data_IF_767942707344
#
_entry.id   IF_767942707344
#
_cell.length_a   1.000
_cell.length_b   1.000
_cell.length_c   1.000
_cell.angle_alpha   90.00
_cell.angle_beta   90.00
_cell.angle_gamma   90.00
#
_symmetry.space_group_name_H-M   'P 1'
#
loop_
_entity.id
_entity.type
_entity.pdbx_description
1 polymer ?
#
# COMPACT_ATOMS: atom_id res chain seq x y z
N UNK A 1 12.96 9.14 5.58
CA UNK A 1 11.66 10.05 4.63
C UNK A 1 11.58 9.48 3.60
N UNK A 2 10.39 8.85 3.54
CA UNK A 2 9.82 8.56 2.19
C UNK A 2 10.06 9.69 1.08
N UNK A 3 10.55 9.42 0.29
CA UNK A 3 11.28 10.41 -1.14
C UNK A 3 9.60 10.23 -1.41
N UNK A 4 9.20 11.95 -1.59
CA UNK A 4 8.32 12.46 -2.29
C UNK A 4 7.97 11.50 -3.56
N UNK A 5 6.98 10.37 -3.92
CA UNK A 5 6.22 9.96 -5.26
C UNK A 5 6.40 11.01 -5.89
N UNK A 6 7.57 11.01 -6.91
CA UNK A 6 7.53 12.35 -8.19
C UNK A 6 6.07 12.30 -8.96
N UNK A 7 5.14 11.53 -9.00
CA UNK A 7 3.90 11.65 -9.92
C UNK A 7 2.78 11.34 -9.01
N UNK A 8 1.77 12.82 -8.49
CA UNK A 8 0.95 12.89 -7.60
C UNK A 8 -0.40 11.92 -8.15
N UNK A 9 -1.33 11.16 -7.23
CA UNK A 9 -2.26 10.00 -7.88
C UNK A 9 -2.73 10.41 -8.56
N UNK A 10 -3.68 11.56 -9.11
CA UNK A 10 -4.23 11.86 -9.82
C UNK A 10 -3.54 11.81 -11.15
N UNK A 11 -2.39 12.22 -11.53
CA UNK A 11 -1.45 12.01 -12.88
C UNK A 11 -1.53 10.68 -12.84
N UNK A 12 -1.62 9.29 -11.82
CA UNK A 12 -1.28 8.08 -12.43
C UNK A 12 -2.50 7.81 -12.68
N UNK A 13 -4.09 7.84 -11.94
CA UNK A 13 -5.23 7.48 -12.02
C UNK A 13 -5.50 8.31 -13.83
N UNK A 14 -5.02 9.14 -14.20
CA UNK A 14 -5.17 9.70 -15.41
C UNK A 14 -4.39 8.86 -16.69
N UNK A 15 -3.34 8.94 -15.99
CA UNK A 15 -2.23 7.76 -16.84
C UNK A 15 -2.90 6.60 -17.39
N UNK A 16 -3.11 5.59 -16.32
CA UNK A 16 -3.67 4.49 -16.36
C UNK A 16 -4.85 4.58 -16.69
N UNK A 17 -6.06 5.66 -16.90
CA UNK A 17 -7.02 5.63 -17.62
C UNK A 17 -6.76 5.92 -19.29
N UNK A 18 -5.70 6.95 -19.37
CA UNK A 18 -5.55 6.92 -20.69
C UNK A 18 -4.71 5.94 -21.44
N UNK A 19 -4.26 4.93 -20.77
CA UNK A 19 -3.37 4.09 -21.38
C UNK A 19 -4.71 2.70 -21.71
N UNK A 20 -5.69 2.78 -20.86
CA UNK A 20 -7.04 2.05 -21.03
C UNK A 20 -7.71 2.32 -22.13
N UNK A 21 -7.77 3.68 -22.50
CA UNK A 21 -8.32 4.12 -23.34
C UNK A 21 -8.04 3.82 -24.86
N UNK A 22 -6.62 3.78 -25.09
CA UNK A 22 -6.04 3.84 -26.57
C UNK A 22 -5.40 2.96 -26.38
N UNK A 23 -5.20 1.63 -25.82
CA UNK A 23 -4.40 0.82 -26.02
C UNK A 23 -4.80 -0.15 -27.11
N UNK A 24 -6.38 0.02 -27.79
CA UNK A 24 -6.53 -0.82 -28.99
C UNK A 24 -6.78 -0.38 -30.02
N UNK A 25 -6.02 1.13 -30.48
CA UNK A 25 -5.86 1.75 -31.46
C UNK A 25 -3.75 1.74 -31.46
N UNK A 26 -3.24 1.03 -30.84
CA UNK A 26 -1.89 0.19 -30.81
C UNK A 26 -1.95 -1.01 -31.13
N UNK A 27 -1.05 -1.54 -31.78
CA UNK A 27 -0.67 -2.81 -32.42
C UNK A 27 -0.40 -3.58 -30.63
N UNK A 28 0.21 -3.28 -29.97
CA UNK A 28 0.67 -3.46 -28.76
C UNK A 28 0.48 -2.84 -27.63
N UNK A 29 0.41 -3.58 -26.21
CA UNK A 29 0.32 -3.25 -25.17
C UNK A 29 1.33 -1.72 -24.69
N UNK A 30 2.73 -2.33 -24.82
CA UNK A 30 3.90 -1.65 -24.89
C UNK A 30 4.05 -0.05 -25.81
N UNK A 31 3.83 -0.41 -27.15
CA UNK A 31 3.47 0.95 -27.71
C UNK A 31 2.27 1.67 -27.35
N UNK A 32 1.00 1.33 -26.75
CA UNK A 32 0.16 2.16 -26.42
C UNK A 32 1.24 2.78 -24.55
N UNK A 33 1.53 2.17 -23.98
CA UNK A 33 1.98 2.39 -22.92
C UNK A 33 3.17 3.32 -22.96
N UNK A 34 4.24 3.38 -24.33
CA UNK A 34 4.96 4.53 -24.50
C UNK A 34 4.48 5.53 -25.09
N UNK A 35 3.53 5.64 -26.14
CA UNK A 35 2.73 6.69 -26.47
C UNK A 35 2.39 7.52 -25.24
N UNK A 36 1.55 7.02 -24.16
CA UNK A 36 0.97 7.72 -22.79
C UNK A 36 1.86 8.35 -21.95
N UNK A 37 2.93 7.78 -22.09
CA UNK A 37 4.37 7.85 -20.82
C UNK A 37 5.27 9.46 -21.75
N UNK A 38 4.92 9.28 -23.19
CA UNK A 38 5.63 10.20 -23.95
C UNK A 38 4.68 12.02 -23.62
N UNK A 39 3.56 11.37 -23.97
CA UNK A 39 2.17 12.61 -23.84
C UNK A 39 2.09 12.88 -22.43
N UNK A 40 2.36 12.45 -21.59
CA UNK A 40 2.25 12.68 -20.12
C UNK A 40 3.57 13.05 -19.57
N UNK A 41 4.64 13.29 -20.08
CA UNK A 41 6.55 13.45 -19.77
C UNK A 41 6.53 12.38 -18.56
N UNK A 42 6.01 11.65 -18.56
CA UNK A 42 6.72 9.79 -17.59
C UNK A 42 8.10 9.15 -18.15
N UNK A 43 8.87 9.41 -17.39
CA UNK A 43 10.17 9.03 -17.93
C UNK A 43 10.64 7.28 -18.38
N UNK A 44 9.28 6.40 -17.54
CA UNK A 44 9.55 4.95 -18.41
C UNK A 44 7.95 4.71 -18.90
N UNK A 45 7.94 3.77 -19.46
CA UNK A 45 6.50 3.17 -19.90
C UNK A 45 6.38 1.97 -18.65
N UNK A 46 7.65 0.99 -18.34
CA UNK A 46 7.30 0.36 -16.85
C UNK A 46 7.01 1.02 -15.97
N UNK A 47 6.79 2.33 -15.91
CA UNK A 47 6.49 2.65 -14.97
C UNK A 47 4.69 2.98 -14.82
N UNK A 48 4.45 2.82 -16.03
CA UNK A 48 3.01 3.16 -16.39
C UNK A 48 2.19 1.69 -16.09
N UNK A 49 3.16 0.65 -16.88
CA UNK A 49 2.88 -0.94 -16.83
C UNK A 49 2.22 -1.01 -15.26
N UNK A 50 3.25 -0.54 -14.30
CA UNK A 50 2.96 -1.27 -12.80
C UNK A 50 2.09 -0.23 -12.01
N UNK A 51 1.31 1.20 -13.26
CA UNK A 51 0.24 1.16 -12.18
C UNK A 51 -1.30 0.25 -12.41
N UNK A 52 -1.10 0.09 -14.17
CA UNK A 52 -2.31 -0.20 -14.49
C UNK A 52 -2.20 -1.69 -13.97
N UNK A 53 -1.59 -2.40 -14.13
CA UNK A 53 -1.11 -3.68 -13.11
C UNK A 53 -1.79 -4.04 -11.61
N UNK A 54 -1.09 -2.39 -11.04
CA UNK A 54 -1.78 -2.25 -9.51
C UNK A 54 -3.31 -2.17 -9.75
N UNK A 55 -3.61 -0.74 -10.60
CA UNK A 55 -5.56 -1.02 -10.71
C UNK A 55 -5.83 -1.97 -10.96
N UNK A 56 -5.41 -2.69 -12.16
CA UNK A 56 -6.19 -3.92 -12.16
C UNK A 56 -6.16 -5.28 -11.25
N UNK A 57 -5.11 -4.96 -10.13
CA UNK A 57 -5.44 -5.65 -8.66
C UNK A 57 -6.07 -5.23 -7.99
N UNK A 58 -5.88 -3.80 -7.91
CA UNK A 58 -6.80 -3.17 -6.59
C UNK A 58 -8.74 -2.75 -7.13
N UNK A 59 -9.07 -2.80 -8.48
CA UNK A 59 -9.85 -3.18 -9.05
C UNK A 59 -10.51 -5.16 -9.59
N UNK A 60 -9.59 -5.92 -8.49
CA UNK A 60 -10.15 -7.96 -9.04
C UNK A 60 -10.07 -8.18 -10.19
N UNK A 61 -9.46 -7.33 -11.72
CA UNK A 61 -9.50 -7.52 -12.63
C UNK A 61 -8.14 -8.56 -12.70
N UNK A 62 -7.67 -8.83 -11.35
CA UNK A 62 -6.05 -9.58 -11.54
C UNK A 62 -6.22 -9.63 -10.04
N UNK A 63 -5.68 -11.12 -10.11
CA UNK A 63 -5.29 -11.58 -8.32
C UNK A 63 -4.22 -11.11 -8.06
N UNK A 64 -3.99 -10.55 -6.27
CA UNK A 64 -3.55 -10.15 -5.84
C UNK A 64 -3.87 -9.16 -4.72
N UNK A 65 -2.81 -8.69 -3.83
CA UNK A 65 -3.40 -8.30 -2.32
C UNK A 65 -3.27 -6.79 -3.10
N UNK A 66 -4.76 -6.10 -2.92
CA UNK A 66 -5.07 -5.05 -2.92
C UNK A 66 -4.21 -3.95 -2.29
N UNK A 67 -4.21 -2.14 -2.75
CA UNK A 67 -3.38 -1.34 -1.61
C UNK A 67 -4.50 -1.50 -0.36
N UNK A 68 -6.00 -1.66 0.08
CA UNK A 68 -6.53 -1.67 1.09
C UNK A 68 -6.12 -2.59 1.78
N UNK A 69 -6.20 -3.47 1.21
CA UNK A 69 -5.70 -5.05 2.21
C UNK A 69 -4.72 -4.81 3.09
N UNK A 70 -3.23 -4.26 2.06
CA UNK A 70 -2.32 -4.28 2.32
C UNK A 70 -2.15 -2.86 3.51
N UNK A 71 -2.68 -1.70 3.11
CA UNK A 71 -3.12 -0.88 4.53
C UNK A 71 -3.28 -1.14 6.17
N UNK A 72 -4.96 -1.97 5.96
CA UNK A 72 -5.41 -2.73 7.05
C UNK A 72 -4.62 -3.70 7.43
N UNK A 73 -3.51 -4.39 6.66
CA UNK A 73 -2.64 -5.35 7.70
C UNK A 73 -1.59 -4.44 8.62
N UNK A 74 -1.27 -3.72 8.17
CA UNK A 74 -0.54 -2.31 8.48
C UNK A 74 -0.83 -2.05 9.83
N UNK A 75 -1.89 -1.50 9.38
CA UNK A 75 -2.64 -0.57 10.91
C UNK A 75 -3.15 -1.94 11.75
N UNK A 76 -4.08 -3.43 11.39
CA UNK A 76 -3.78 -4.31 12.41
C UNK A 76 -2.49 -4.72 13.20
N UNK A 77 -1.31 -4.48 12.45
CA UNK A 77 -0.24 -5.24 13.08
C UNK A 77 0.46 -4.01 13.57
N UNK A 78 0.09 -3.22 13.59
CA UNK A 78 0.44 -1.75 14.74
C UNK A 78 -0.13 -1.77 15.77
N UNK A 79 -1.86 -1.79 15.74
CA UNK A 79 -2.72 -1.98 17.23
C UNK A 79 -2.45 -3.56 17.78
N UNK A 80 -2.19 -4.59 17.00
CA UNK A 80 -1.88 -5.82 17.80
C UNK A 80 -0.22 -5.41 18.48
N UNK A 81 0.64 -4.91 17.93
CA UNK A 81 1.62 -4.29 19.08
C UNK A 81 1.75 -3.35 20.01
N UNK A 82 0.89 -2.57 19.89
CA UNK A 82 0.28 -1.02 20.94
C UNK A 82 -0.35 -2.06 21.97
N UNK A 83 -1.51 -3.38 21.53
CA UNK A 83 -1.70 -4.00 22.58
C UNK A 83 -0.84 -5.09 23.40
N UNK A 84 -0.19 -5.42 22.65
CA UNK A 84 0.87 -6.77 23.42
C UNK A 84 1.43 -5.81 24.33
N UNK A 85 1.81 -4.82 24.21
CA UNK A 85 2.83 -3.74 25.08
C UNK A 85 2.13 -2.99 26.41
N UNK A 86 1.03 -3.10 26.10
CA UNK A 86 -0.19 -2.57 27.16
C UNK A 86 -0.42 -3.84 28.33
N UNK A 87 -0.32 -5.23 27.43
CA UNK A 87 -0.88 -6.07 28.29
C UNK A 87 0.52 -6.71 29.12
N UNK A 88 1.78 -6.41 28.38
CA UNK A 88 2.88 -6.43 28.79
C UNK A 88 2.97 -5.78 30.54
N UNK A 89 2.76 -4.48 30.57
CA UNK A 89 2.56 -3.33 31.46
C UNK A 89 1.63 -3.48 32.58
N UNK A 90 0.08 -4.03 31.81
CA UNK A 90 -0.04 -4.40 33.21
C UNK A 90 -0.35 -5.82 34.31
N UNK A 91 0.18 -6.86 32.65
CA UNK A 91 1.16 -8.01 33.84
C UNK A 91 2.30 -7.89 34.40
N UNK A 92 3.30 -7.52 34.02
CA UNK A 92 3.96 -6.58 34.75
C UNK A 92 3.69 -5.91 36.34
N UNK A 93 2.85 -4.84 36.21
CA UNK A 93 2.04 -4.10 37.29
C UNK A 93 1.58 -5.54 38.40
N UNK A 94 0.59 -6.68 37.85
CA UNK A 94 -0.28 -7.58 39.01
C UNK A 94 1.05 -8.54 38.81
N UNK A 95 1.85 -8.70 38.38
CA UNK A 95 3.17 -9.27 39.38
C UNK A 95 4.06 -8.70 40.75
N UNK A 96 3.71 -7.27 40.18
CA UNK A 96 4.39 -6.52 41.32
C UNK A 96 3.21 -6.31 42.76
N UNK A 97 2.04 -6.36 42.33
CA UNK A 97 1.11 -5.86 43.17
C UNK A 97 0.81 -7.18 44.07
N UNK A 98 1.09 -8.75 43.77
CA UNK A 98 0.96 -9.93 44.26
C UNK A 98 2.09 -10.15 45.44
N UNK A 99 3.26 -9.36 44.99
CA UNK A 99 4.68 -9.37 45.71
C UNK A 99 4.63 -8.60 46.67
N UNK A 100 3.96 -7.65 46.88
CA UNK A 100 4.09 -6.50 47.63
C UNK A 100 3.02 -7.35 48.89
N UNK A 101 2.21 -7.82 48.80
CA UNK A 101 1.31 -8.82 49.49
C UNK A 101 1.09 -9.47 50.68
N UNK A 102 2.59 -10.24 49.73
CA UNK A 102 2.76 -11.31 50.33
C UNK A 102 4.17 -10.94 51.64
N UNK A 103 4.89 -9.58 52.05
CA UNK A 103 5.98 -9.30 52.44
C UNK A 103 5.14 -8.74 54.17
N UNK A 104 4.40 -8.52 54.52
CA UNK A 104 4.08 -7.78 55.52
C UNK A 104 3.12 -8.35 56.46
N UNK A 105 3.54 -9.88 56.58
CA UNK A 105 3.27 -11.17 57.80
C UNK A 105 4.74 -11.31 58.98
#
# INVERSE_FOLDING_TARGET
MARPSSYPAELRKRAVRMVTEVRGDYPNESAALRAVAQKLGIGSAETLRNWVRRDEIDSGQRPGTTTEESAAMKALKKENAELKRANEILKAAALDSTGQSNSAG
#
